data_IF_825972341150
#
_entry.id   IF_825972341150
#
_cell.length_a   1.000
_cell.length_b   1.000
_cell.length_c   1.000
_cell.angle_alpha   90.00
_cell.angle_beta   90.00
_cell.angle_gamma   90.00
#
_symmetry.space_group_name_H-M   'P 1'
#
loop_
_entity.id
_entity.type
_entity.pdbx_description
1 polymer ?
#
# COMPACT_ATOMS: atom_id res chain seq x y z
N UNK A 1 -3.38 -3.44 6.76
CA UNK A 1 -2.24 -2.90 6.07
C UNK A 1 -1.00 -2.73 7.77
N UNK A 2 0.08 -2.98 6.57
CA UNK A 2 1.11 -2.06 8.27
C UNK A 2 1.41 -0.44 8.32
N UNK A 3 1.56 -0.20 9.31
CA UNK A 3 1.90 1.40 9.95
C UNK A 3 2.88 2.13 9.13
N UNK A 4 2.73 3.02 8.52
CA UNK A 4 4.05 3.79 8.18
C UNK A 4 5.65 3.82 8.70
N UNK A 5 5.35 3.53 9.87
CA UNK A 5 6.51 3.61 10.63
C UNK A 5 7.41 2.08 10.80
N UNK A 6 6.62 1.35 10.18
CA UNK A 6 7.22 -0.43 9.80
C UNK A 6 8.45 -0.10 8.89
N UNK A 7 7.85 0.73 7.53
CA UNK A 7 8.35 1.87 6.77
C UNK A 7 9.80 2.10 6.43
N UNK A 8 9.49 3.16 7.51
CA UNK A 8 10.11 3.91 8.17
C UNK A 8 11.41 3.59 8.81
N UNK A 9 10.81 2.82 9.46
CA UNK A 9 11.91 1.86 10.16
C UNK A 9 13.16 0.89 9.59
N UNK A 10 12.30 0.32 8.63
CA UNK A 10 12.58 -0.71 7.18
C UNK A 10 14.03 0.37 6.28
N UNK A 11 13.65 1.85 6.43
CA UNK A 11 14.59 2.47 5.53
C UNK A 11 15.74 2.90 6.39
N UNK A 12 15.26 3.02 7.90
CA UNK A 12 16.15 3.60 8.36
C UNK A 12 17.22 2.52 8.78
N UNK A 13 16.69 0.90 9.41
CA UNK A 13 17.36 0.09 9.42
C UNK A 13 18.17 -0.49 8.02
N UNK A 14 18.09 -0.45 7.00
CA UNK A 14 18.88 -0.63 5.75
C UNK A 14 20.13 0.33 5.62
N UNK A 15 19.52 1.68 5.48
CA UNK A 15 20.74 2.49 5.61
C UNK A 15 21.47 2.32 6.75
N UNK A 16 21.78 1.77 8.13
CA UNK A 16 22.27 1.18 8.60
C UNK A 16 23.29 0.27 8.09
N UNK A 17 23.20 -0.53 8.00
CA UNK A 17 23.42 -1.92 7.29
C UNK A 17 24.57 -1.47 6.17
N UNK A 18 23.76 -0.81 5.39
CA UNK A 18 24.53 -0.75 4.15
C UNK A 18 25.57 0.35 4.37
N UNK A 19 25.37 1.36 5.49
CA UNK A 19 26.55 2.28 5.85
C UNK A 19 25.92 3.37 4.33
N UNK A 20 24.83 3.29 3.88
CA UNK A 20 24.23 4.02 2.53
C UNK A 20 22.87 5.10 3.03
N UNK A 21 23.23 5.79 2.69
CA UNK A 21 22.09 7.32 3.19
C UNK A 21 21.34 7.64 2.21
N UNK A 22 21.08 6.82 1.04
CA UNK A 22 20.02 6.64 -0.29
C UNK A 22 19.35 6.47 0.56
N UNK A 23 17.94 6.18 -0.08
CA UNK A 23 16.63 5.59 0.55
C UNK A 23 16.63 3.98 0.11
N UNK A 24 15.91 3.29 1.03
CA UNK A 24 16.16 2.23 1.77
C UNK A 24 17.57 1.73 1.20
N UNK A 25 18.84 1.99 1.74
CA UNK A 25 20.23 1.84 1.18
C UNK A 25 20.73 1.68 -0.18
N UNK A 26 19.95 2.29 -1.46
CA UNK A 26 19.96 2.01 -2.66
C UNK A 26 19.08 0.76 -3.00
N UNK A 27 18.63 0.49 -2.51
CA UNK A 27 17.80 -0.86 -2.46
C UNK A 27 16.87 -0.58 -3.06
N UNK A 28 16.11 -0.99 -4.47
CA UNK A 28 14.75 -0.99 -5.27
C UNK A 28 14.12 -2.05 -4.28
N UNK A 29 12.65 -1.53 -3.98
CA UNK A 29 11.94 -2.03 -2.86
C UNK A 29 10.61 -2.18 -3.74
N UNK A 30 10.24 -3.54 -3.65
CA UNK A 30 8.19 -3.20 -4.16
C UNK A 30 7.56 -3.06 -2.98
N UNK A 31 6.69 -2.37 -3.50
CA UNK A 31 5.61 -2.63 -2.08
C UNK A 31 4.42 -3.40 -3.17
N UNK A 32 3.99 -4.05 -2.50
CA UNK A 32 2.42 -5.09 -3.54
C UNK A 32 1.55 -4.94 -2.18
N UNK A 33 0.23 -4.47 -2.79
CA UNK A 33 -0.84 -4.61 -2.33
C UNK A 33 -2.17 -3.66 -2.20
N UNK A 34 -3.70 -3.82 -2.22
CA UNK A 34 -4.59 -3.21 -2.22
C UNK A 34 -4.72 -1.91 -0.66
N UNK A 35 -3.99 -0.86 -1.16
CA UNK A 35 -4.52 -0.02 -0.17
C UNK A 35 -5.72 0.40 0.00
N UNK A 36 -6.74 0.19 -0.83
CA UNK A 36 -8.04 0.82 -0.69
C UNK A 36 -9.14 -0.74 0.22
N UNK A 37 -8.01 -1.32 0.25
CA UNK A 37 -9.19 -2.72 0.74
C UNK A 37 -8.96 -2.70 2.73
N UNK A 38 -8.02 -1.88 3.61
CA UNK A 38 -8.21 -1.66 5.04
C UNK A 38 -7.22 -0.81 5.45
N UNK A 39 -7.64 0.22 6.57
CA UNK A 39 -6.57 0.82 6.87
C UNK A 39 -6.09 0.19 7.80
N UNK A 40 -4.81 0.59 8.32
CA UNK A 40 -4.03 0.02 9.47
C UNK A 40 -4.81 0.07 10.85
N UNK A 41 -5.37 -0.47 11.63
CA UNK A 41 -5.96 -0.77 12.59
C UNK A 41 -5.44 0.01 13.91
N UNK A 42 -5.81 0.98 14.62
CA UNK A 42 -4.95 1.40 15.34
C UNK A 42 -6.27 1.30 16.25
N UNK A 43 -6.04 0.58 18.11
CA UNK A 43 -6.46 0.78 18.95
C UNK A 43 -6.75 1.68 19.49
N UNK A 44 -8.14 1.96 19.49
CA UNK A 44 -8.91 3.29 20.29
C UNK A 44 -8.10 4.32 19.48
N UNK A 45 -8.14 4.58 18.26
CA UNK A 45 -7.44 5.48 17.29
C UNK A 45 -9.17 6.27 17.03
N UNK A 46 -8.33 7.86 16.44
CA UNK A 46 -9.26 8.49 15.55
C UNK A 46 -9.15 8.19 13.91
N UNK A 47 -9.75 8.56 13.81
CA UNK A 47 -9.83 8.47 11.73
C UNK A 47 -8.37 9.25 11.38
N UNK A 48 -8.25 10.47 11.95
CA UNK A 48 -7.27 11.28 11.92
C UNK A 48 -5.79 10.66 11.92
N UNK A 49 -5.81 9.86 12.91
CA UNK A 49 -4.61 8.37 13.81
C UNK A 49 -4.61 7.55 12.58
N UNK A 50 -5.48 7.36 12.21
CA UNK A 50 -5.77 5.74 10.72
C UNK A 50 -4.69 6.43 9.93
N UNK A 51 -5.51 7.71 9.52
CA UNK A 51 -4.95 8.08 7.63
C UNK A 51 -3.52 8.66 8.16
N UNK A 52 -2.84 9.26 9.41
CA UNK A 52 -1.62 9.18 9.56
C UNK A 52 -0.69 8.20 9.85
N UNK A 53 -1.24 6.99 10.33
CA UNK A 53 -0.70 5.75 9.91
C UNK A 53 -0.45 5.17 8.66
N UNK A 54 -1.46 5.52 8.04
CA UNK A 54 -1.21 4.74 6.67
C UNK A 54 -0.09 5.04 5.69
N UNK A 55 0.67 4.06 5.08
CA UNK A 55 1.51 4.81 4.22
C UNK A 55 1.67 6.15 3.32
N UNK A 56 0.53 6.64 2.91
CA UNK A 56 0.38 7.36 1.93
C UNK A 56 0.80 8.51 3.11
N UNK A 57 0.94 8.62 3.99
CA UNK A 57 1.07 10.15 5.42
C UNK A 57 2.88 9.52 5.70
N UNK A 58 3.33 8.88 4.92
CA UNK A 58 5.30 8.71 5.30
C UNK A 58 6.08 9.66 4.62
N UNK A 59 6.66 10.39 5.57
CA UNK A 59 7.98 10.69 4.45
C UNK A 59 8.24 10.34 3.43
N UNK A 60 8.59 9.00 3.22
CA UNK A 60 8.82 8.04 2.20
C UNK A 60 7.80 8.70 0.98
N UNK A 61 6.74 8.67 1.23
CA UNK A 61 5.72 8.41 0.05
C UNK A 61 6.39 9.23 -1.51
N UNK A 62 6.75 10.20 -1.24
CA UNK A 62 7.45 10.68 -2.31
C UNK A 62 7.98 10.68 -3.35
N UNK A 63 9.11 9.22 -2.67
CA UNK A 63 10.06 8.51 -3.41
C UNK A 63 9.23 7.24 -4.14
N UNK A 64 8.03 7.26 -3.78
CA UNK A 64 7.08 5.75 -4.40
C UNK A 64 6.63 6.34 -5.87
N UNK A 65 7.20 5.41 -6.28
CA UNK A 65 6.36 5.22 -8.28
C UNK A 65 5.19 4.11 -7.83
N UNK A 66 4.02 4.94 -8.34
CA UNK A 66 3.03 4.21 -8.65
C UNK A 66 3.18 3.61 -9.70
N UNK A 67 2.37 2.19 -9.81
CA UNK A 67 2.12 1.15 -10.95
C UNK A 67 0.66 0.29 -10.31
N UNK A 68 0.01 0.56 -11.33
CA UNK A 68 -1.66 -0.05 -10.95
C UNK A 68 -2.18 -1.05 -11.60
N UNK A 69 -1.77 -2.39 -11.46
CA UNK A 69 -2.65 -3.34 -12.08
C UNK A 69 -4.33 -3.30 -12.39
N UNK A 70 -4.88 -3.10 -13.65
CA UNK A 70 -5.93 -2.64 -13.91
C UNK A 70 -6.79 -4.18 -14.20
N UNK A 71 -5.91 -5.34 -14.28
CA UNK A 71 -6.70 -6.43 -14.72
C UNK A 71 -6.85 -7.22 -13.70
N UNK A 72 -8.09 -7.80 -13.47
CA UNK A 72 -8.31 -8.61 -12.18
C UNK A 72 -8.21 -10.54 -12.73
N UNK A 73 -6.95 -11.03 -12.71
CA UNK A 73 -6.82 -12.13 -13.39
C UNK A 73 -7.82 -13.30 -13.37
N UNK A 74 -8.17 -13.25 -11.60
CA UNK A 74 -9.18 -14.17 -11.17
C UNK A 74 -10.38 -14.27 -12.09
N UNK A 75 -10.93 -13.36 -12.58
CA UNK A 75 -12.14 -13.77 -12.99
C UNK A 75 -12.02 -13.06 -14.44
N UNK A 76 -10.80 -12.90 -15.02
CA UNK A 76 -10.83 -13.28 -16.55
C UNK A 76 -10.53 -15.01 -16.59
N UNK A 77 -10.35 -15.47 -15.77
CA UNK A 77 -9.76 -16.92 -15.78
C UNK A 77 -10.95 -17.77 -15.60
N UNK A 78 -11.33 -16.99 -14.99
CA UNK A 78 -12.91 -18.28 -14.88
C UNK A 78 -14.59 -17.52 -15.33
N UNK A 79 -14.11 -17.03 -16.08
CA UNK A 79 -15.25 -16.45 -17.14
C UNK A 79 -16.68 -15.99 -16.38
N UNK A 80 -16.38 -15.66 -15.20
CA UNK A 80 -17.70 -15.96 -14.03
C UNK A 80 -18.08 -14.64 -14.00
N UNK A 81 -19.46 -14.20 -14.81
CA UNK A 81 -20.39 -12.96 -14.80
C UNK A 81 -20.60 -12.07 -14.09
N UNK A 82 -20.46 -12.82 -12.75
CA UNK A 82 -21.33 -12.30 -11.29
C UNK A 82 -19.94 -11.92 -10.59
N UNK A 83 -18.63 -12.34 -10.58
CA UNK A 83 -17.73 -12.52 -10.16
C UNK A 83 -17.21 -10.77 -11.34
N UNK A 84 -17.80 -10.63 -12.17
CA UNK A 84 -16.93 -9.81 -12.64
C UNK A 84 -17.57 -8.62 -12.65
N UNK A 85 -19.09 -8.38 -12.28
CA UNK A 85 -20.17 -7.56 -12.02
C UNK A 85 -20.02 -7.12 -10.50
N UNK A 86 -19.35 -7.79 -9.67
CA UNK A 86 -18.82 -7.95 -8.03
C UNK A 86 -18.36 -6.80 -7.78
N UNK A 87 -16.70 -7.50 -8.46
CA UNK A 87 -15.62 -6.62 -8.73
C UNK A 87 -15.78 -5.38 -9.45
N UNK A 88 -16.54 -5.30 -10.80
CA UNK A 88 -16.55 -3.74 -11.10
C UNK A 88 -17.20 -2.87 -10.03
N UNK A 89 -18.28 -3.24 -9.76
CA UNK A 89 -19.09 -2.64 -8.30
C UNK A 89 -17.91 -2.45 -7.01
N UNK A 90 -17.12 -3.26 -6.50
CA UNK A 90 -16.07 -3.03 -5.56
C UNK A 90 -14.74 -1.83 -6.16
N UNK A 91 -14.83 -1.82 -7.43
CA UNK A 91 -13.74 -0.71 -7.73
C UNK A 91 -14.77 0.60 -7.91
N UNK A 92 -16.10 0.91 -8.35
CA UNK A 92 -16.54 1.87 -8.22
C UNK A 92 -16.90 1.94 -6.30
N UNK A 93 -17.27 1.53 -5.52
CA UNK A 93 -17.30 2.41 -4.51
C UNK A 93 -15.86 3.03 -3.56
N UNK A 94 -14.80 2.19 -4.21
CA UNK A 94 -13.38 2.87 -4.38
C UNK A 94 -12.95 3.76 -5.05
N UNK A 95 -13.51 4.64 -5.89
CA UNK A 95 -12.88 6.01 -6.48
C UNK A 95 -13.89 6.79 -6.32
N UNK A 96 -13.17 7.22 -5.06
CA UNK A 96 -13.54 8.74 -4.15
C UNK A 96 -12.89 9.45 -4.15
#
# INVERSE_FOLDING_TARGET
MSHKRAIEALDRTIKNIKDNRHIMGGMVVLLAGNFRQTLPVINKGTPAVEINACLKASVLWVHVKKFCLTTNMQVQLHNDSQARQYAAALLEIGED
#
